data_IF_562173581178
#
_entry.id   IF_562173581178
#
_cell.length_a   1.000
_cell.length_b   1.000
_cell.length_c   1.000
_cell.angle_alpha   90.00
_cell.angle_beta   90.00
_cell.angle_gamma   90.00
#
_symmetry.space_group_name_H-M   'P 1'
#
loop_
_entity.id
_entity.type
_entity.pdbx_description
1 polymer ?
#
# COMPACT_ATOMS: atom_id res chain seq x y z
N UNK A 1 -12.68 6.38 3.50
CA UNK A 1 -12.21 6.07 2.98
C UNK A 1 -10.71 6.35 3.02
N UNK A 2 -10.03 5.67 4.04
CA UNK A 2 -8.53 6.36 3.80
C UNK A 2 -8.45 7.30 5.69
N UNK A 3 -8.47 6.58 6.41
CA UNK A 3 -8.69 6.67 7.84
C UNK A 3 -8.64 7.81 8.80
N UNK A 4 -9.85 8.65 7.64
CA UNK A 4 -10.72 9.93 8.73
C UNK A 4 -10.71 9.59 9.55
N UNK A 5 -10.78 10.01 10.82
CA UNK A 5 -11.34 9.42 12.15
C UNK A 5 -10.99 8.34 12.38
N UNK A 6 -10.13 7.63 12.31
CA UNK A 6 -9.33 6.19 12.88
C UNK A 6 -8.09 6.56 13.27
N UNK A 7 -7.98 5.85 14.62
CA UNK A 7 -6.73 5.89 15.17
C UNK A 7 -6.94 5.25 16.46
N UNK A 8 -5.78 4.96 17.61
CA UNK A 8 -5.51 4.42 18.69
C UNK A 8 -5.98 5.42 19.41
N UNK A 9 -6.67 5.42 20.49
CA UNK A 9 -6.76 6.01 21.80
C UNK A 9 -5.84 5.23 22.38
N UNK A 10 -4.86 5.80 23.47
CA UNK A 10 -4.22 5.51 24.81
C UNK A 10 -4.45 6.00 26.27
N UNK A 11 -5.74 6.93 26.29
CA UNK A 11 -6.18 7.61 27.46
C UNK A 11 -8.05 7.42 27.24
N UNK A 12 -8.72 7.90 27.77
CA UNK A 12 -10.17 7.89 27.75
C UNK A 12 -10.38 9.24 27.40
N UNK A 13 -9.25 10.37 27.44
CA UNK A 13 -9.43 11.27 26.79
C UNK A 13 -9.35 11.51 25.71
N UNK A 14 -8.37 10.57 24.89
CA UNK A 14 -8.26 10.88 23.51
C UNK A 14 -9.28 9.76 22.98
N UNK A 15 -9.71 8.82 24.00
CA UNK A 15 -11.20 8.30 23.50
C UNK A 15 -12.29 9.00 22.97
N UNK A 16 -12.42 9.95 24.27
CA UNK A 16 -13.66 10.67 24.24
C UNK A 16 -13.75 11.54 22.73
N UNK A 17 -12.38 12.32 22.55
CA UNK A 17 -12.35 13.63 21.41
C UNK A 17 -12.36 12.49 20.40
N UNK A 18 -11.66 11.38 20.07
CA UNK A 18 -12.07 10.37 19.00
C UNK A 18 -13.58 10.21 18.36
N UNK A 19 -13.76 9.74 19.30
CA UNK A 19 -15.39 9.08 19.11
C UNK A 19 -16.05 10.47 18.76
N UNK A 20 -15.95 11.89 19.50
CA UNK A 20 -16.73 12.94 19.46
C UNK A 20 -16.69 13.63 17.62
N UNK A 21 -15.33 13.22 17.24
CA UNK A 21 -14.67 13.96 16.21
C UNK A 21 -15.61 12.89 14.98
N UNK A 22 -14.95 11.50 15.22
CA UNK A 22 -15.51 10.83 14.61
C UNK A 22 -17.10 10.29 14.10
N UNK A 23 -18.21 10.64 14.86
CA UNK A 23 -19.33 11.13 15.17
C UNK A 23 -20.20 12.21 14.46
N UNK A 24 -19.12 13.11 14.21
CA UNK A 24 -19.60 14.45 13.59
C UNK A 24 -19.18 14.20 11.77
N UNK A 25 -17.95 13.69 11.88
CA UNK A 25 -17.67 13.40 10.47
C UNK A 25 -18.13 12.14 9.93
N UNK A 26 -19.25 11.16 10.85
CA UNK A 26 -19.75 9.63 10.05
C UNK A 26 -20.88 10.47 9.78
N UNK A 27 -20.94 9.96 8.35
CA UNK A 27 -22.51 10.56 7.22
C UNK A 27 -23.50 9.93 7.98
N UNK A 28 -23.49 8.75 9.13
CA UNK A 28 -24.42 7.70 9.95
C UNK A 28 -24.48 8.46 11.65
N UNK A 29 -23.32 9.08 11.70
CA UNK A 29 -23.20 9.27 13.10
C UNK A 29 -22.96 8.13 13.66
N UNK A 30 -22.25 7.78 13.12
CA UNK A 30 -21.58 6.07 14.09
C UNK A 30 -20.73 5.93 14.08
N UNK A 31 -19.89 5.01 14.95
CA UNK A 31 -18.09 4.82 15.43
C UNK A 31 -18.13 3.39 15.62
N UNK A 32 -17.17 2.18 15.47
CA UNK A 32 -16.84 1.12 15.47
C UNK A 32 -15.32 1.58 16.56
N UNK A 33 -15.93 0.69 17.75
CA UNK A 33 -14.47 0.47 18.68
C UNK A 33 -14.78 -0.87 18.76
N UNK A 34 -13.19 -1.19 18.94
CA UNK A 34 -12.54 -2.64 18.78
C UNK A 34 -11.28 -2.77 19.72
N UNK A 35 -11.08 -3.76 19.73
CA UNK A 35 -9.71 -4.36 20.77
C UNK A 35 -8.92 -3.89 19.88
N UNK A 36 -7.45 -3.22 20.51
CA UNK A 36 -6.31 -2.79 19.78
C UNK A 36 -5.22 -4.36 19.54
N UNK A 37 -5.40 -4.11 17.89
CA UNK A 37 -4.54 -5.03 17.10
C UNK A 37 -3.34 -4.67 16.36
N UNK A 38 -2.81 -3.34 16.84
CA UNK A 38 -1.56 -2.85 17.05
C UNK A 38 -0.47 -3.85 17.00
N UNK A 39 0.09 -3.45 15.75
CA UNK A 39 1.83 -4.58 15.70
C UNK A 39 0.97 -5.84 15.38
N UNK A 40 0.21 -6.27 15.22
CA UNK A 40 -0.42 -7.81 14.64
C UNK A 40 0.41 -7.31 12.64
N UNK A 41 0.12 -8.16 12.04
CA UNK A 41 0.55 -8.28 10.77
C UNK A 41 -0.57 -8.13 9.75
N UNK A 42 -0.19 -7.48 9.03
CA UNK A 42 -1.45 -7.17 7.98
C UNK A 42 -1.79 -7.55 6.37
N UNK A 43 -2.71 -7.99 6.45
CA UNK A 43 -2.82 -8.49 4.97
C UNK A 43 -4.18 -7.82 4.16
N UNK A 44 -3.71 -8.25 2.78
CA UNK A 44 -4.95 -7.85 1.92
C UNK A 44 -5.06 -8.75 0.73
N UNK A 45 -6.45 -8.84 0.26
CA UNK A 45 -6.80 -10.43 -0.36
C UNK A 45 -7.85 -9.51 -1.22
N UNK A 46 -7.14 -9.42 -2.59
CA UNK A 46 -8.22 -9.27 -3.61
C UNK A 46 -8.71 -10.21 -4.31
N UNK A 47 -10.23 -10.23 -4.28
CA UNK A 47 -10.59 -11.82 -4.67
C UNK A 47 -11.70 -11.04 -6.01
N UNK A 48 -12.04 -11.81 -6.63
CA UNK A 48 -13.03 -11.58 -7.86
C UNK A 48 -14.22 -13.13 -8.17
N UNK A 49 -15.58 -12.17 -7.54
CA UNK A 49 -16.63 -13.59 -7.96
C UNK A 49 -17.33 -13.09 -9.11
N UNK A 50 -17.88 -14.34 -9.77
CA UNK A 50 -18.90 -14.23 -10.98
C UNK A 50 -20.36 -14.19 -10.84
N UNK A 51 -21.42 -14.46 -11.46
CA UNK A 51 -22.59 -14.72 -11.55
C UNK A 51 -22.65 -16.60 -11.88
N UNK A 52 -21.95 -17.25 -11.57
CA UNK A 52 -21.65 -18.88 -11.36
C UNK A 52 -21.43 -19.33 -10.41
N UNK A 53 -20.95 -17.96 -9.21
CA UNK A 53 -20.42 -18.13 -7.98
C UNK A 53 -19.07 -18.71 -7.98
N UNK A 54 -18.05 -18.54 -8.88
CA UNK A 54 -16.74 -19.00 -9.44
C UNK A 54 -16.16 -17.75 -8.52
N UNK A 55 -15.57 -18.17 -7.47
CA UNK A 55 -14.56 -16.94 -6.81
C UNK A 55 -13.15 -17.50 -6.88
N UNK A 56 -12.21 -16.36 -7.43
CA UNK A 56 -10.96 -16.53 -7.73
C UNK A 56 -10.16 -15.47 -6.57
N UNK A 57 -9.10 -15.71 -5.82
CA UNK A 57 -8.37 -15.27 -5.22
C UNK A 57 -7.30 -14.32 -6.32
N UNK A 58 -7.20 -12.90 -6.32
CA UNK A 58 -5.96 -12.37 -7.40
C UNK A 58 -5.07 -12.03 -7.27
N UNK A 59 -4.94 -11.73 -5.96
CA UNK A 59 -3.66 -11.10 -5.43
C UNK A 59 -3.54 -11.52 -3.78
N UNK A 60 -2.78 -12.03 -3.15
CA UNK A 60 -2.13 -11.95 -2.12
C UNK A 60 -1.47 -10.49 -1.40
N UNK A 61 -1.32 -10.14 -0.45
CA UNK A 61 -0.57 -8.80 -0.27
C UNK A 61 -0.35 -8.58 1.42
N UNK A 62 1.01 -8.87 1.63
CA UNK A 62 1.19 -8.78 2.77
C UNK A 62 2.12 -7.25 3.13
N UNK A 63 1.82 -6.33 4.13
CA UNK A 63 1.76 -5.23 4.44
C UNK A 63 3.53 -5.42 5.53
N UNK A 64 4.49 -5.01 5.31
CA UNK A 64 5.96 -4.90 6.07
C UNK A 64 5.59 -4.14 7.08
N UNK A 65 5.17 -2.80 6.97
CA UNK A 65 4.97 -2.39 8.07
C UNK A 65 3.09 -3.05 8.73
N UNK A 66 3.66 -2.94 10.14
CA UNK A 66 2.66 -3.58 11.17
C UNK A 66 1.46 -2.63 11.34
N UNK A 67 -0.29 -3.47 11.63
CA UNK A 67 -1.37 -2.64 11.79
C UNK A 67 -1.06 -1.26 12.75
N UNK A 68 -1.19 -0.21 12.66
CA UNK A 68 -0.82 0.67 13.18
C UNK A 68 -0.75 2.08 12.27
N UNK A 69 0.36 1.47 11.32
CA UNK A 69 0.58 2.48 10.14
C UNK A 69 -0.79 1.84 8.69
N UNK A 70 -1.11 3.31 8.09
CA UNK A 70 -2.31 2.95 6.98
C UNK A 70 -2.19 2.40 6.40
N UNK A 71 -2.01 1.24 5.61
CA UNK A 71 -2.07 1.08 4.47
C UNK A 71 -1.65 1.53 3.14
N UNK A 72 -1.93 2.69 3.10
CA UNK A 72 -1.42 3.98 2.44
C UNK A 72 -0.04 4.34 1.91
N UNK A 73 0.39 4.10 3.53
CA UNK A 73 1.84 4.66 3.80
C UNK A 73 2.68 3.76 4.13
N UNK A 74 1.86 2.43 3.87
CA UNK A 74 2.66 1.23 4.89
C UNK A 74 3.59 0.46 3.41
N UNK A 75 4.68 -0.38 3.76
CA UNK A 75 5.58 -0.80 2.18
C UNK A 75 4.37 -2.20 2.45
N UNK A 76 4.20 -2.54 1.34
CA UNK A 76 2.98 -3.44 1.04
C UNK A 76 4.46 -4.22 -0.08
N UNK A 77 4.20 -6.09 0.21
CA UNK A 77 4.76 -6.74 -0.84
C UNK A 77 3.69 -7.60 -1.45
N UNK A 78 3.61 -8.24 -3.03
CA UNK A 78 2.88 -9.39 -2.84
C UNK A 78 3.67 -10.64 -3.56
N UNK A 79 3.42 -12.03 -3.53
CA UNK A 79 2.05 -12.51 -2.92
C UNK A 79 3.13 -12.13 -1.25
N UNK A 80 1.52 -12.24 -0.37
CA UNK A 80 1.71 -12.75 1.02
C UNK A 80 3.23 -13.36 0.99
N UNK A 81 4.40 -13.57 2.17
CA UNK A 81 5.43 -13.78 2.52
C UNK A 81 5.74 -15.07 3.57
N UNK A 82 4.54 -14.96 4.76
CA UNK A 82 4.64 -14.95 5.97
C UNK A 82 3.63 -15.91 6.69
N UNK A 83 2.74 -16.36 5.70
CA UNK A 83 2.02 -17.39 6.03
C UNK A 83 1.99 -18.73 5.56
N UNK A 84 2.11 -19.55 6.65
CA UNK A 84 1.96 -21.11 5.98
C UNK A 84 0.83 -21.18 5.36
N UNK A 85 0.81 -22.17 4.57
CA UNK A 85 -0.13 -22.40 3.32
C UNK A 85 -1.56 -22.43 4.10
N UNK A 86 -1.51 -23.14 5.41
CA UNK A 86 -3.10 -23.47 6.01
C UNK A 86 -3.61 -22.10 6.55
N UNK A 87 -2.57 -21.16 7.11
CA UNK A 87 -3.45 -20.31 7.46
C UNK A 87 -3.48 -19.08 5.79
N UNK A 88 -3.13 -19.23 4.97
CA UNK A 88 -3.44 -18.37 3.76
C UNK A 88 -5.04 -19.30 3.30
N UNK A 89 -4.74 -20.56 3.32
CA UNK A 89 -6.09 -21.21 2.84
C UNK A 89 -7.46 -20.56 3.81
N UNK A 90 -6.80 -20.72 5.19
CA UNK A 90 -7.93 -19.84 6.04
C UNK A 90 -8.68 -19.09 5.62
N UNK A 91 -7.42 -17.91 5.56
CA UNK A 91 -7.52 -16.41 5.22
C UNK A 91 -8.70 -16.37 3.99
N UNK A 92 -8.07 -17.28 3.30
CA UNK A 92 -8.81 -17.25 1.56
C UNK A 92 -10.17 -18.21 1.73
N UNK A 93 -10.84 -18.70 2.75
CA UNK A 93 -11.85 -19.23 3.06
C UNK A 93 -12.98 -18.19 3.12
N UNK A 94 -12.23 -17.88 4.59
CA UNK A 94 -12.95 -16.63 5.23
C UNK A 94 -13.56 -15.47 3.94
N UNK A 95 -12.60 -15.19 3.59
CA UNK A 95 -12.59 -13.81 2.16
C UNK A 95 -13.83 -14.06 1.36
N UNK A 96 -13.91 -15.52 1.03
CA UNK A 96 -14.91 -16.37 0.46
C UNK A 96 -16.04 -16.39 0.79
N UNK A 97 -15.98 -16.53 1.84
CA UNK A 97 -17.41 -16.68 2.58
C UNK A 97 -18.05 -15.32 2.87
N UNK A 98 -17.27 -13.93 3.35
CA UNK A 98 -17.35 -12.91 3.34
C UNK A 98 -18.03 -11.97 1.99
N UNK A 99 -17.27 -12.39 1.14
CA UNK A 99 -17.55 -11.58 -0.65
C UNK A 99 -19.19 -12.18 -1.33
N UNK A 100 -19.35 -13.63 -0.89
CA UNK A 100 -20.79 -14.43 -0.66
C UNK A 100 -21.69 -13.68 0.27
N UNK A 101 -21.61 -12.91 1.70
CA UNK A 101 -22.44 -13.12 2.50
C UNK A 101 -22.44 -11.64 2.11
N UNK A 102 -22.07 -10.71 1.91
CA UNK A 102 -22.22 -8.83 1.40
C UNK A 102 -22.38 -8.79 0.11
N UNK A 103 -23.02 -9.57 -0.65
CA UNK A 103 -23.55 -9.95 -1.86
C UNK A 103 -23.03 -9.51 -3.22
N UNK A 104 -21.91 -9.28 -2.93
CA UNK A 104 -21.16 -9.19 -4.35
C UNK A 104 -21.39 -10.13 -5.77
N UNK A 105 -22.33 -10.36 -6.20
CA UNK A 105 -22.25 -11.14 -7.25
C UNK A 105 -22.10 -10.99 -8.53
N UNK A 106 -21.14 -10.25 -8.68
CA UNK A 106 -20.47 -9.73 -10.12
C UNK A 106 -19.43 -8.74 -9.75
N UNK A 107 -18.47 -9.06 -9.44
CA UNK A 107 -17.14 -7.96 -9.67
C UNK A 107 -16.22 -8.58 -8.31
N UNK A 108 -15.52 -7.50 -8.00
CA UNK A 108 -14.16 -7.93 -6.81
C UNK A 108 -14.76 -7.03 -5.56
N UNK A 109 -13.58 -7.41 -4.62
CA UNK A 109 -13.65 -6.94 -3.08
C UNK A 109 -12.02 -6.81 -3.24
N UNK A 110 -11.43 -6.28 -2.00
CA UNK A 110 -10.59 -6.45 -1.60
C UNK A 110 -10.98 -5.94 0.43
N UNK A 111 -10.15 -7.43 0.74
CA UNK A 111 -10.51 -7.33 2.53
C UNK A 111 -9.04 -7.27 3.26
N UNK A 112 -9.08 -6.44 4.17
CA UNK A 112 -8.46 -6.43 4.79
C UNK A 112 -8.04 -7.44 6.26
N UNK A 113 -7.08 -8.24 6.99
CA UNK A 113 -7.00 -9.08 8.14
C UNK A 113 -6.04 -8.40 8.83
N UNK A 114 -5.76 -8.83 10.05
CA UNK A 114 -4.67 -9.08 10.55
C UNK A 114 -4.68 -10.14 11.68
N UNK A 115 -3.57 -10.25 11.57
CA UNK A 115 -2.94 -12.15 12.03
C UNK A 115 -1.67 -11.64 12.92
N UNK A 116 -2.37 -11.99 14.19
CA UNK A 116 -1.51 -12.12 15.28
C UNK A 116 -0.17 -12.90 15.43
N UNK A 117 1.65 -12.54 15.17
CA UNK A 117 2.19 -12.93 14.92
C UNK A 117 2.68 -14.44 16.32
N UNK A 118 1.77 -14.49 17.43
CA UNK A 118 2.23 -15.24 18.34
C UNK A 118 1.49 -16.65 18.35
N UNK A 119 -0.15 -16.36 17.77
CA UNK A 119 -0.82 -17.82 17.78
C UNK A 119 -1.39 -17.76 16.48
N UNK A 120 -1.75 -17.16 15.32
CA UNK A 120 -1.79 -17.01 14.11
C UNK A 120 -3.30 -16.20 14.43
N UNK A 121 -3.85 -16.23 15.37
CA UNK A 121 -5.03 -15.45 15.17
C UNK A 121 -5.42 -14.33 14.53
N UNK A 122 -6.75 -14.72 13.44
CA UNK A 122 -7.26 -14.05 12.54
C UNK A 122 -8.46 -13.19 12.80
N UNK A 123 -8.20 -12.02 12.44
CA UNK A 123 -9.12 -11.34 12.34
C UNK A 123 -9.97 -10.53 10.97
N UNK A 124 -10.60 -9.63 10.86
CA UNK A 124 -11.05 -9.39 9.86
C UNK A 124 -11.02 -8.14 9.74
N UNK A 125 -10.64 -6.83 9.24
CA UNK A 125 -10.97 -5.51 9.92
C UNK A 125 -11.67 -4.71 8.92
N UNK A 126 -11.60 -4.73 7.61
CA UNK A 126 -12.92 -4.06 6.80
C UNK A 126 -12.91 -4.95 5.20
N UNK A 127 -13.77 -4.67 4.38
CA UNK A 127 -14.05 -5.25 3.00
C UNK A 127 -14.65 -3.66 2.49
N UNK A 128 -13.51 -3.60 1.14
CA UNK A 128 -14.04 -2.59 0.18
C UNK A 128 -14.45 -2.85 -1.17
N UNK A 129 -15.89 -3.14 -1.56
CA UNK A 129 -16.21 -3.52 -2.62
C UNK A 129 -15.73 -2.64 -3.95
N UNK A 130 -14.83 -3.39 -4.59
CA UNK A 130 -14.46 -2.69 -5.87
C UNK A 130 -15.76 -2.97 -7.37
N UNK A 131 -15.53 -1.50 -7.59
CA UNK A 131 -16.49 -1.27 -8.71
C UNK A 131 -15.96 -1.54 -9.93
N UNK A 132 -17.31 -2.42 -10.79
CA UNK A 132 -17.02 -2.89 -12.14
C UNK A 132 -15.53 -2.33 -12.70
N UNK A 133 -15.73 -0.78 -13.00
CA UNK A 133 -14.51 -0.16 -13.80
C UNK A 133 -12.92 -0.27 -12.81
N UNK A 134 -13.04 -1.01 -11.86
CA UNK A 134 -11.60 -0.73 -11.11
C UNK A 134 -11.18 -1.91 -11.07
N UNK A 135 -10.38 -1.97 -12.18
CA UNK A 135 -9.41 -3.90 -12.21
C UNK A 135 -8.90 -3.36 -10.90
N UNK A 136 -8.59 -4.73 -10.36
CA UNK A 136 -8.14 -4.70 -8.80
C UNK A 136 -6.93 -4.11 -9.13
N UNK A 137 -7.35 -3.32 -7.48
CA UNK A 137 -6.18 -2.41 -7.12
C UNK A 137 -4.94 -2.45 -7.57
N UNK A 138 -4.44 -1.66 -8.71
CA UNK A 138 -3.09 -1.35 -8.46
C UNK A 138 -3.11 0.00 -7.88
N UNK A 139 -3.20 0.03 -6.62
CA UNK A 139 -3.36 1.36 -5.92
C UNK A 139 -1.78 1.64 -6.03
N UNK A 140 -1.27 2.15 -6.81
CA UNK A 140 0.16 3.10 -7.69
C UNK A 140 1.28 2.05 -6.52
N UNK A 141 1.52 0.58 -7.43
CA UNK A 141 2.61 0.50 -7.21
C UNK A 141 3.85 0.98 -7.50
N UNK A 142 4.19 2.02 -6.57
CA UNK A 142 5.30 3.14 -6.77
C UNK A 142 6.19 2.20 -5.84
N UNK A 143 7.37 1.29 -5.99
CA UNK A 143 8.20 0.97 -5.17
C UNK A 143 8.72 2.39 -5.76
N UNK A 144 9.66 2.65 -4.05
CA UNK A 144 10.29 4.42 -3.89
C UNK A 144 11.37 4.52 -5.24
N UNK A 145 10.80 4.49 -6.37
CA UNK A 145 12.14 5.10 -7.43
C UNK A 145 11.77 6.77 -6.60
N UNK A 146 13.04 6.53 -5.76
CA UNK A 146 13.25 8.31 -4.84
C UNK A 146 13.26 9.38 -6.09
N UNK A 147 12.39 9.72 -6.28
CA UNK A 147 12.48 11.16 -6.93
C UNK A 147 13.42 11.65 -6.14
N UNK A 148 15.01 11.32 -7.24
CA UNK A 148 15.95 12.14 -7.23
C UNK A 148 15.29 13.81 -7.66
N UNK A 149 14.92 14.58 -6.41
CA UNK A 149 15.06 15.82 -6.80
C UNK A 149 16.51 16.95 -7.82
N UNK A 150 16.07 17.16 -8.64
CA UNK A 150 16.42 18.23 -9.81
C UNK A 150 17.69 19.26 -8.23
N UNK A 151 18.73 18.79 -8.38
CA UNK A 151 19.53 19.12 -8.12
C UNK A 151 19.97 21.28 -8.15
N UNK A 152 18.88 21.38 -7.07
CA UNK A 152 19.12 23.16 -7.14
C UNK A 152 20.26 23.66 -7.93
N UNK A 153 20.34 23.89 -8.75
CA UNK A 153 21.27 24.88 -9.02
C UNK A 153 21.78 25.96 -8.32
N UNK A 154 23.25 26.66 -7.78
CA UNK A 154 23.74 27.21 -7.00
C UNK A 154 23.00 28.82 -8.05
N UNK A 155 21.72 29.54 -7.84
CA UNK A 155 22.40 30.87 -8.04
C UNK A 155 23.52 31.64 -7.62
N UNK A 156 24.26 31.67 -8.62
CA UNK A 156 25.21 32.80 -9.13
C UNK A 156 25.01 34.05 -8.76
N UNK A 157 25.50 35.02 -7.91
CA UNK A 157 25.29 36.57 -7.98
C UNK A 157 26.28 37.13 -9.46
N UNK A 158 25.45 37.92 -10.08
CA UNK A 158 25.76 38.49 -11.40
C UNK A 158 27.31 39.24 -10.88
N UNK A 159 28.35 39.11 -11.42
CA UNK A 159 29.56 40.27 -11.24
C UNK A 159 30.37 40.15 -12.58
N UNK A 160 30.05 41.15 -13.44
CA UNK A 160 30.54 41.69 -14.66
C UNK A 160 31.79 41.48 -14.86
N UNK A 161 32.78 40.67 -15.48
CA UNK A 161 34.32 41.04 -16.26
C UNK A 161 34.57 40.19 -17.24
N UNK A 162 34.82 41.11 -18.81
CA UNK A 162 34.63 40.43 -20.04
C UNK A 162 36.40 39.76 -19.92
N UNK A 163 37.08 39.30 -21.39
CA UNK A 163 37.53 38.32 -21.34
C UNK A 163 39.17 38.11 -21.80
N UNK A 164 39.65 37.39 -21.47
CA UNK A 164 41.42 36.95 -22.16
C UNK A 164 41.35 36.05 -22.26
N UNK A 165 41.38 35.74 -23.80
CA UNK A 165 42.56 34.78 -24.74
C UNK A 165 43.74 33.97 -23.61
N UNK A 166 43.39 32.48 -24.31
CA UNK A 166 44.27 31.75 -24.75
C UNK A 166 43.97 30.52 -25.33
N UNK A 167 44.58 30.56 -27.44
CA UNK A 167 44.77 29.49 -27.72
C UNK A 167 45.81 28.37 -27.11
N UNK A 168 45.53 26.87 -27.46
CA UNK A 168 46.38 25.64 -28.28
C UNK A 168 45.86 24.79 -27.89
N UNK A 169 45.92 23.46 -28.00
CA UNK A 169 46.03 22.97 -29.88
C UNK A 169 45.29 21.39 -29.46
N UNK A 170 44.64 21.31 -30.72
CA UNK A 170 44.81 19.62 -30.65
C UNK A 170 46.03 18.78 -31.11
N UNK A 171 45.87 17.67 -31.38
CA UNK A 171 45.74 16.77 -32.43
C UNK A 171 44.92 15.40 -32.01
N UNK A 172 44.68 15.31 -33.28
CA UNK A 172 43.97 13.88 -33.75
C UNK A 172 45.03 12.57 -33.44
N UNK A 173 44.54 11.24 -33.31
CA UNK A 173 43.03 10.93 -33.99
C UNK A 173 43.55 8.71 -33.87
N UNK A 174 42.59 8.05 -33.70
CA UNK A 174 42.58 6.79 -34.01
C UNK A 174 41.57 5.79 -32.69
N UNK A 175 40.60 4.89 -33.72
CA UNK A 175 39.78 3.99 -33.24
C UNK A 175 40.67 3.05 -34.02
N UNK A 176 40.45 1.52 -33.74
CA UNK A 176 39.42 0.82 -33.80
C UNK A 176 39.06 -0.64 -32.48
N UNK A 177 37.78 -1.24 -32.73
CA UNK A 177 37.53 -2.53 -32.90
C UNK A 177 37.83 -3.25 -31.43
N UNK A 178 36.43 -3.36 -30.76
CA UNK A 178 35.37 -4.87 -30.52
C UNK A 178 36.37 -5.78 -30.54
N UNK A 179 36.53 -6.89 -29.00
CA UNK A 179 36.02 -8.36 -29.06
C UNK A 179 35.49 -8.73 -28.57
N UNK A 180 34.07 -9.66 -28.38
CA UNK A 180 33.27 -10.89 -27.94
C UNK A 180 33.55 -11.83 -27.49
N UNK A 181 33.38 -11.83 -26.05
CA UNK A 181 33.53 -13.15 -25.53
C UNK A 181 32.37 -14.29 -25.79
N UNK A 182 33.22 -15.61 -25.80
CA UNK A 182 32.17 -16.98 -25.84
C UNK A 182 32.06 -17.41 -23.95
#
# INVERSE_FOLDING_TARGET
MGGLGSGFAHTRQELERMVADGLQSSPTTEVLLEESILGWKEYELELMRDTADNTVVVCSIENVDPVGVHTGDSITVAPALTLTDREYQHMRDIGIDIIRRVGVDTGGCNIQFAVDPADGRLIVIEMNRASPARAPSRRRRRASRSRRSPRSSPSATASTRSPTTSRRSRPRASSPRSTTWS
#
